data_IF_127723954322
#
_entry.id   IF_127723954322
#
_cell.length_a   1.000
_cell.length_b   1.000
_cell.length_c   1.000
_cell.angle_alpha   90.00
_cell.angle_beta   90.00
_cell.angle_gamma   90.00
#
_symmetry.space_group_name_H-M   'P 1'
#
loop_
_entity.id
_entity.type
_entity.pdbx_description
1 polymer ?
#
# COMPACT_ATOMS: atom_id res chain seq x y z
N UNK A 1 17.05 10.23 -20.31
CA UNK A 1 15.76 10.36 -20.44
C UNK A 1 15.25 10.17 -19.44
N UNK A 2 13.94 10.62 -19.22
CA UNK A 2 13.17 10.82 -17.96
C UNK A 2 12.14 9.57 -18.74
N UNK A 3 11.94 8.61 -17.15
CA UNK A 3 11.06 7.27 -17.54
C UNK A 3 10.11 7.88 -16.31
N UNK A 4 8.88 7.42 -17.32
CA UNK A 4 7.56 7.09 -15.73
C UNK A 4 7.29 5.76 -15.51
N UNK A 5 7.22 5.69 -14.04
CA UNK A 5 6.56 4.68 -13.25
C UNK A 5 5.08 4.68 -12.89
N UNK A 6 4.48 3.50 -12.71
CA UNK A 6 3.72 3.26 -11.24
C UNK A 6 4.13 2.83 -10.29
N UNK A 7 3.07 3.54 -9.52
CA UNK A 7 3.91 3.06 -7.55
C UNK A 7 2.48 2.33 -7.58
N UNK A 8 2.46 1.14 -6.82
CA UNK A 8 1.46 0.27 -6.36
C UNK A 8 2.31 0.47 -4.63
N UNK A 9 1.28 1.01 -4.03
CA UNK A 9 1.62 1.25 -2.56
C UNK A 9 0.92 -0.09 -1.60
N UNK A 10 1.19 -0.39 -0.78
CA UNK A 10 0.97 -0.92 0.20
C UNK A 10 1.26 -0.86 1.35
N UNK A 11 -0.39 -0.13 2.27
CA UNK A 11 0.15 -0.15 3.85
C UNK A 11 -0.37 -0.73 4.69
N UNK A 12 -0.18 -0.92 5.80
CA UNK A 12 -0.47 -2.16 6.64
C UNK A 12 -0.35 -2.04 8.09
N UNK A 13 -1.15 -1.69 9.05
CA UNK A 13 -0.95 -1.71 10.64
C UNK A 13 0.26 -2.73 10.80
N UNK A 14 1.42 -2.27 11.51
CA UNK A 14 2.52 -3.46 11.79
C UNK A 14 1.93 -4.19 13.12
N UNK A 15 2.05 -5.78 12.92
CA UNK A 15 1.64 -6.93 13.64
C UNK A 15 0.99 -6.75 15.01
N UNK A 16 2.11 -6.03 15.45
CA UNK A 16 1.84 -5.64 17.17
C UNK A 16 0.41 -4.48 17.38
N UNK A 17 0.12 -3.69 15.94
CA UNK A 17 -0.59 -3.18 16.10
C UNK A 17 -2.76 -3.36 15.94
N UNK A 18 -3.44 -3.26 17.33
CA UNK A 18 -4.62 -3.89 16.73
C UNK A 18 -5.48 -3.34 15.82
N UNK A 19 -5.94 -3.94 14.44
CA UNK A 19 -6.61 -3.17 13.71
C UNK A 19 -8.36 -3.58 14.24
N UNK A 20 -9.16 -2.67 14.78
CA UNK A 20 -10.91 -2.82 15.10
C UNK A 20 -11.49 -2.97 13.68
N UNK A 21 -10.87 -2.39 12.52
CA UNK A 21 -11.78 -2.82 11.17
C UNK A 21 -11.53 -4.02 10.86
N UNK A 22 -10.10 -4.46 10.69
CA UNK A 22 -10.63 -6.23 10.49
C UNK A 22 -11.04 -7.13 11.15
N UNK A 23 -11.01 -6.93 12.54
CA UNK A 23 -11.56 -7.27 13.76
C UNK A 23 -13.67 -7.43 13.38
N UNK A 24 -13.84 -6.10 13.13
CA UNK A 24 -15.21 -5.98 12.54
C UNK A 24 -15.38 -6.44 11.40
N UNK A 25 -14.98 -6.99 10.43
CA UNK A 25 -15.28 -7.60 8.78
C UNK A 25 -14.72 -9.24 9.47
N UNK A 26 -13.97 -9.43 9.98
CA UNK A 26 -13.60 -10.82 10.25
C UNK A 26 -14.94 -11.20 11.24
N UNK A 27 -15.42 -10.54 12.27
CA UNK A 27 -16.69 -11.16 13.10
C UNK A 27 -18.29 -10.84 11.94
N UNK A 28 -18.01 -9.66 10.59
CA UNK A 28 -18.99 -10.03 10.37
C UNK A 28 -19.30 -11.39 8.79
N UNK A 29 -17.55 -11.60 8.84
CA UNK A 29 -17.77 -12.86 7.80
C UNK A 29 -18.11 -14.38 9.00
N UNK A 30 -17.85 -14.53 10.16
CA UNK A 30 -17.90 -15.03 10.56
C UNK A 30 -19.37 -15.38 10.78
N UNK A 31 -20.61 -14.47 10.89
CA UNK A 31 -21.29 -14.52 11.21
C UNK A 31 -22.53 -14.51 9.92
N UNK A 32 -21.88 -14.13 8.65
CA UNK A 32 -22.29 -14.86 7.59
C UNK A 32 -21.73 -16.62 6.94
N UNK A 33 -21.57 -17.59 8.29
CA UNK A 33 -20.97 -18.49 7.54
C UNK A 33 -19.90 -19.25 7.42
N UNK A 34 -18.72 -17.77 7.08
CA UNK A 34 -17.63 -17.92 6.58
C UNK A 34 -16.41 -18.57 7.81
N UNK A 35 -16.39 -19.71 8.32
CA UNK A 35 -15.79 -20.03 9.49
C UNK A 35 -14.20 -20.51 9.11
N UNK A 36 -14.04 -20.65 8.41
CA UNK A 36 -12.53 -20.70 7.69
C UNK A 36 -11.54 -19.51 7.70
N UNK A 37 -12.10 -18.26 7.65
CA UNK A 37 -11.51 -17.20 7.74
C UNK A 37 -11.08 -16.59 9.83
N UNK A 38 -9.56 -16.71 9.92
CA UNK A 38 -8.63 -17.15 10.87
C UNK A 38 -8.16 -15.47 11.33
N UNK A 39 -8.06 -14.57 10.17
CA UNK A 39 -7.16 -13.46 10.59
C UNK A 39 -8.16 -12.42 9.33
N UNK A 40 -8.48 -11.26 9.43
CA UNK A 40 -8.75 -10.11 8.86
C UNK A 40 -7.53 -9.12 8.76
N UNK A 41 -6.85 -8.45 8.40
CA UNK A 41 -6.23 -7.09 8.38
C UNK A 41 -6.41 -5.88 7.11
N UNK A 42 -7.06 -4.99 7.54
CA UNK A 42 -7.26 -3.64 6.59
C UNK A 42 -6.39 -3.06 6.44
N UNK A 43 -6.08 -2.75 5.41
CA UNK A 43 -4.98 -1.80 4.45
C UNK A 43 -4.97 -0.78 3.55
N UNK A 44 -4.73 -0.04 3.08
CA UNK A 44 -4.49 0.86 2.10
C UNK A 44 -3.87 0.84 1.08
N UNK A 45 -4.43 0.90 -0.29
CA UNK A 45 -3.62 0.14 -1.58
C UNK A 45 -3.80 1.73 -2.10
N UNK A 46 -2.37 2.40 -2.72
CA UNK A 46 -2.53 3.50 -2.94
C UNK A 46 -1.68 3.53 -4.36
N UNK A 47 -1.94 3.97 -5.52
CA UNK A 47 -1.48 4.13 -6.65
C UNK A 47 -1.13 5.44 -6.97
N UNK A 48 0.58 5.60 -7.96
CA UNK A 48 0.66 6.87 -8.14
C UNK A 48 1.47 6.83 -9.13
N UNK A 49 1.50 7.67 -10.18
CA UNK A 49 2.15 7.69 -11.11
C UNK A 49 3.63 8.60 -10.59
N UNK A 50 4.88 8.46 -10.83
CA UNK A 50 6.09 9.14 -10.60
C UNK A 50 7.01 8.98 -11.92
N UNK A 51 7.55 10.14 -12.22
CA UNK A 51 8.04 10.54 -13.83
C UNK A 51 9.95 10.70 -12.90
N UNK A 52 10.91 9.99 -13.38
CA UNK A 52 12.15 10.26 -12.61
C UNK A 52 12.99 9.56 -13.53
N UNK A 53 14.27 10.23 -14.04
CA UNK A 53 16.05 10.13 -14.72
C UNK A 53 16.44 8.61 -14.52
N UNK A 54 16.07 7.83 -13.46
CA UNK A 54 16.32 6.54 -12.97
C UNK A 54 15.38 5.74 -12.06
N UNK A 55 15.57 4.63 -12.40
CA UNK A 55 14.41 3.64 -11.29
C UNK A 55 15.06 3.76 -9.83
N UNK A 56 16.50 3.77 -9.74
CA UNK A 56 16.90 4.11 -8.13
C UNK A 56 16.20 5.57 -7.62
N UNK A 57 16.71 6.39 -8.41
CA UNK A 57 16.24 7.67 -7.75
C UNK A 57 14.76 7.46 -7.65
N UNK A 58 13.44 7.39 -8.75
CA UNK A 58 12.29 7.13 -8.19
C UNK A 58 11.84 6.44 -6.66
N UNK A 59 12.54 5.20 -6.99
CA UNK A 59 12.41 4.21 -5.46
C UNK A 59 13.04 5.13 -4.39
N UNK A 60 14.13 5.46 -3.70
CA UNK A 60 14.06 6.71 -3.22
C UNK A 60 13.26 7.64 -3.02
N UNK A 61 12.70 8.53 -3.95
CA UNK A 61 11.43 9.16 -4.10
C UNK A 61 10.41 8.81 -3.05
N UNK A 62 9.67 7.89 -3.71
CA UNK A 62 8.58 7.14 -2.87
C UNK A 62 9.07 6.62 -1.63
N UNK A 63 10.25 5.97 -1.33
CA UNK A 63 10.57 5.75 0.12
C UNK A 63 10.33 6.72 1.18
N UNK A 64 10.35 7.99 0.51
CA UNK A 64 10.87 9.44 1.33
C UNK A 64 9.10 9.99 1.28
N UNK A 65 8.41 9.94 0.34
CA UNK A 65 7.34 9.78 0.00
C UNK A 65 6.03 9.34 0.90
N UNK A 66 6.51 7.63 1.15
CA UNK A 66 5.57 6.76 2.14
C UNK A 66 5.97 6.96 3.47
N UNK A 67 7.11 7.18 3.54
CA UNK A 67 7.57 7.46 4.92
C UNK A 67 6.80 8.86 5.51
N UNK A 68 6.86 9.78 4.58
CA UNK A 68 6.62 11.16 5.57
C UNK A 68 4.85 11.15 5.10
N UNK A 69 4.64 11.01 4.27
CA UNK A 69 2.73 11.07 3.74
C UNK A 69 2.10 9.93 3.58
N UNK A 70 2.43 8.42 3.31
CA UNK A 70 1.45 7.80 2.99
C UNK A 70 1.26 6.87 4.27
N UNK A 71 2.46 6.57 4.94
CA UNK A 71 2.22 5.72 6.33
C UNK A 71 2.84 6.56 6.97
N UNK A 72 2.14 5.91 8.53
CA UNK A 72 2.65 6.06 9.72
C UNK A 72 3.55 5.39 10.36
N UNK A 73 4.76 6.19 10.16
CA UNK A 73 6.24 4.84 10.74
C UNK A 73 6.23 4.38 12.23
N UNK A 74 5.22 4.82 12.99
CA UNK A 74 4.93 4.12 14.30
C UNK A 74 4.18 2.73 14.14
N UNK A 75 3.21 3.01 13.26
CA UNK A 75 2.13 2.05 13.63
C UNK A 75 1.79 1.37 12.72
N UNK A 76 2.21 1.59 11.35
CA UNK A 76 2.19 1.11 10.05
C UNK A 76 3.63 0.61 9.35
N UNK A 77 3.27 -0.12 8.36
CA UNK A 77 4.53 -0.26 7.50
C UNK A 77 4.35 -0.43 6.02
N UNK A 78 4.98 -0.05 5.03
CA UNK A 78 4.49 0.37 3.94
C UNK A 78 5.32 -0.71 2.64
N UNK A 79 4.92 -1.58 1.87
CA UNK A 79 6.04 -2.01 0.86
C UNK A 79 5.38 -1.12 -0.70
N UNK A 80 6.10 -1.75 -2.07
CA UNK A 80 5.89 -0.65 -3.28
C UNK A 80 6.34 -1.65 -4.03
N UNK A 81 5.72 -1.89 -5.23
CA UNK A 81 6.04 -2.56 -6.83
C UNK A 81 6.11 -0.82 -7.37
N UNK A 82 7.46 -1.43 -7.92
CA UNK A 82 7.60 -0.17 -9.35
C UNK A 82 7.44 -0.47 -10.34
N UNK A 83 6.65 -0.18 -11.66
CA UNK A 83 6.62 -0.89 -12.99
C UNK A 83 6.77 0.46 -13.72
N UNK A 84 7.82 0.43 -14.76
CA UNK A 84 8.03 1.69 -15.86
C UNK A 84 6.39 1.51 -16.99
N UNK A 85 6.05 2.43 -17.10
CA UNK A 85 4.97 2.73 -17.92
C UNK A 85 5.25 3.55 -19.28
N UNK A 86 4.85 3.02 -20.38
CA UNK A 86 4.86 3.84 -21.61
C UNK A 86 4.22 5.20 -22.07
N UNK A 87 2.92 5.48 -21.14
CA UNK A 87 1.95 6.32 -21.25
C UNK A 87 1.11 6.60 -20.05
N UNK A 88 0.21 7.67 -20.24
CA UNK A 88 -0.34 7.86 -18.84
C UNK A 88 -1.89 6.71 -19.06
N UNK A 89 -1.64 5.67 -18.00
CA UNK A 89 -2.30 4.83 -17.16
C UNK A 89 -2.58 5.91 -16.31
N UNK A 90 -4.18 6.66 -16.54
CA UNK A 90 -4.52 7.25 -15.53
C UNK A 90 -4.47 6.42 -13.93
N UNK A 91 -4.08 7.32 -12.84
CA UNK A 91 -4.94 6.88 -11.41
C UNK A 91 -5.83 6.08 -11.85
N UNK A 92 -6.92 5.09 -11.40
CA UNK A 92 -7.82 4.73 -11.47
C UNK A 92 -8.97 5.38 -10.17
#
# INVERSE_FOLDING_TARGET
MQSKYLAKIFVTLRPSVLDPAGVAVQSGLQQMGYDNVEQVRIGKYIELLITSTEEKKARQDLDNICNQMLANPVIENYRFELIEVETQTGVF
#
